data_IF_609378271883
#
_entry.id   IF_609378271883
#
_cell.length_a   1.000
_cell.length_b   1.000
_cell.length_c   1.000
_cell.angle_alpha   90.00
_cell.angle_beta   90.00
_cell.angle_gamma   90.00
#
_symmetry.space_group_name_H-M   'P 1'
#
loop_
_entity.id
_entity.type
_entity.pdbx_description
1 polymer ?
#
# COMPACT_ATOMS: atom_id res chain seq x y z
N UNK A 1 -15.84 -12.39 -2.23
CA UNK A 1 -14.26 -12.10 -1.02
C UNK A 1 -15.45 -12.57 0.26
N UNK A 2 -14.61 -13.39 1.63
CA UNK A 2 -14.81 -13.23 2.69
C UNK A 2 -13.51 -11.32 3.53
N UNK A 3 -14.55 -11.12 4.49
CA UNK A 3 -13.99 -9.88 5.35
C UNK A 3 -12.68 -9.97 5.42
N UNK A 4 -11.55 -11.60 5.96
CA UNK A 4 -10.71 -11.52 5.92
C UNK A 4 -9.63 -11.74 4.53
N UNK A 5 -10.43 -11.69 3.52
CA UNK A 5 -9.33 -11.59 2.51
C UNK A 5 -9.68 -10.09 1.80
N UNK A 6 -10.81 -9.60 1.93
CA UNK A 6 -10.65 -8.61 1.83
C UNK A 6 -9.74 -7.20 2.88
N UNK A 7 -9.39 -7.47 3.52
CA UNK A 7 -8.19 -7.24 4.57
C UNK A 7 -7.00 -7.63 3.76
N UNK A 8 -6.67 -8.72 4.41
CA UNK A 8 -5.09 -9.28 3.43
C UNK A 8 -5.30 -8.72 2.42
N UNK A 9 -5.79 -8.63 1.47
CA UNK A 9 -6.13 -8.33 -0.09
C UNK A 9 -5.46 -6.55 0.11
N UNK A 10 -6.29 -5.92 1.16
CA UNK A 10 -5.36 -4.61 1.36
C UNK A 10 -4.50 -4.43 1.99
N UNK A 11 -4.03 -5.38 2.69
CA UNK A 11 -2.82 -5.39 3.03
C UNK A 11 -1.38 -5.40 2.15
N UNK A 12 -1.90 -6.45 1.16
CA UNK A 12 -0.92 -7.03 0.04
C UNK A 12 -0.65 -5.77 -1.08
N UNK A 13 -2.14 -4.85 -1.49
CA UNK A 13 -2.19 -4.01 -1.89
C UNK A 13 -1.15 -2.57 -1.43
N UNK A 14 -1.60 -2.45 -0.59
CA UNK A 14 -0.68 -1.23 0.49
C UNK A 14 0.97 -1.25 0.91
N UNK A 15 1.39 -2.58 2.02
CA UNK A 15 2.07 -2.65 2.03
C UNK A 15 2.89 -3.36 1.49
N UNK A 16 3.11 -4.56 0.71
CA UNK A 16 4.24 -5.30 -0.74
C UNK A 16 3.60 -4.72 -1.76
N UNK A 17 2.80 -4.61 -2.77
CA UNK A 17 2.54 -4.16 -4.20
C UNK A 17 3.05 -2.63 -4.01
N UNK A 18 2.43 -1.61 -3.35
CA UNK A 18 2.90 0.13 -3.19
C UNK A 18 4.27 -0.03 -2.95
N UNK A 19 5.24 -0.44 -1.57
CA UNK A 19 5.80 -0.73 -1.23
C UNK A 19 6.82 -1.09 -1.99
N UNK A 20 7.39 -1.94 -2.89
CA UNK A 20 7.78 -2.62 -3.65
C UNK A 20 7.80 -1.45 -4.71
N UNK A 21 6.79 -1.48 -5.34
CA UNK A 21 6.51 -0.89 -6.66
C UNK A 21 7.79 0.58 -6.31
N UNK A 22 7.10 1.22 -5.11
CA UNK A 22 8.13 2.57 -4.35
C UNK A 22 9.71 2.27 -4.81
N UNK A 23 9.73 1.69 -4.02
CA UNK A 23 11.35 0.79 -4.16
C UNK A 23 11.87 0.70 -5.64
N UNK A 24 11.28 0.22 -6.49
CA UNK A 24 11.59 -0.02 -8.02
C UNK A 24 11.45 1.30 -8.49
N UNK A 25 10.76 2.00 -8.63
CA UNK A 25 10.45 3.48 -8.74
C UNK A 25 11.69 4.43 -8.45
N UNK A 26 11.50 4.68 -7.31
CA UNK A 26 13.01 5.42 -6.73
C UNK A 26 14.01 5.11 -7.12
N UNK A 27 14.34 3.75 -7.34
CA UNK A 27 16.12 3.25 -7.64
C UNK A 27 16.00 3.65 -9.08
N UNK A 28 15.33 3.79 -9.68
CA UNK A 28 15.08 4.04 -11.62
C UNK A 28 15.08 5.81 -11.80
N UNK A 29 14.47 6.20 -10.85
CA UNK A 29 14.25 7.73 -11.13
C UNK A 29 14.78 8.52 -10.50
N UNK A 30 15.05 8.17 -9.21
CA UNK A 30 15.56 9.48 -7.86
C UNK A 30 14.26 9.59 -6.66
N UNK A 31 14.88 9.40 -5.68
CA UNK A 31 14.22 9.37 -4.62
C UNK A 31 13.32 10.90 -4.34
N UNK A 32 13.56 11.72 -4.99
CA UNK A 32 13.02 13.13 -5.37
C UNK A 32 11.95 13.02 -5.70
N UNK A 33 11.63 12.36 -6.52
CA UNK A 33 9.82 12.12 -7.07
C UNK A 33 8.90 11.45 -6.41
N UNK A 34 9.50 10.99 -5.37
CA UNK A 34 8.54 10.21 -4.43
C UNK A 34 7.70 11.59 -3.48
N UNK A 35 6.41 11.06 -3.89
CA UNK A 35 5.66 12.38 -3.34
C UNK A 35 5.44 12.53 -2.27
N UNK A 36 4.81 11.45 -1.36
CA UNK A 36 4.88 11.33 -0.15
C UNK A 36 6.23 12.07 0.34
N UNK A 37 5.89 12.36 1.37
CA UNK A 37 7.35 13.21 2.32
C UNK A 37 7.80 11.97 3.25
N UNK A 38 6.80 11.93 3.76
CA UNK A 38 7.76 10.72 5.15
C UNK A 38 7.96 9.64 4.46
N UNK A 39 7.87 8.82 2.86
CA UNK A 39 8.35 7.63 2.63
C UNK A 39 9.20 8.16 1.83
N UNK A 40 10.14 9.19 1.56
CA UNK A 40 10.68 10.19 0.82
C UNK A 40 12.02 10.47 1.74
N UNK A 41 11.77 10.21 2.96
CA UNK A 41 12.77 10.52 3.90
C UNK A 41 13.34 9.36 4.18
N UNK A 42 12.52 8.05 4.28
CA UNK A 42 12.90 6.78 4.38
C UNK A 42 13.83 6.09 3.71
N UNK A 43 13.20 6.74 2.21
CA UNK A 43 14.24 6.13 0.71
C UNK A 43 15.44 6.17 0.97
N UNK A 44 16.56 6.77 1.79
CA UNK A 44 17.73 6.46 1.48
C UNK A 44 18.49 5.66 2.23
N UNK A 45 17.16 4.39 2.75
CA UNK A 45 17.39 3.35 3.73
C UNK A 45 16.13 2.63 3.46
N UNK A 46 16.57 1.88 1.52
CA UNK A 46 15.22 1.16 1.19
C UNK A 46 14.45 0.11 2.11
N UNK A 47 15.28 -0.74 2.75
CA UNK A 47 14.66 -1.82 4.08
C UNK A 47 14.02 -1.27 4.27
N UNK A 48 14.32 -0.33 5.60
CA UNK A 48 13.41 0.41 6.54
C UNK A 48 12.31 1.19 5.58
N UNK A 49 12.07 1.72 4.88
CA UNK A 49 11.04 2.16 4.12
C UNK A 49 10.29 1.28 3.54
N UNK A 50 10.63 0.06 3.08
CA UNK A 50 9.49 -1.10 3.07
C UNK A 50 9.27 -1.71 4.22
N UNK A 51 9.91 -1.98 5.37
CA UNK A 51 9.74 -2.94 6.45
C UNK A 51 8.72 -1.40 7.11
N UNK A 52 8.48 -0.47 6.95
CA UNK A 52 7.72 0.82 7.68
C UNK A 52 6.53 0.63 7.17
N UNK A 53 6.22 0.84 5.99
CA UNK A 53 5.30 0.38 4.77
C UNK A 53 4.60 -0.69 5.32
N UNK A 54 4.97 -1.37 4.97
CA UNK A 54 4.84 -3.25 5.95
C UNK A 54 4.14 -2.79 7.17
N UNK A 55 4.77 -2.37 7.90
CA UNK A 55 4.05 -2.63 9.18
C UNK A 55 2.87 -1.85 9.32
N UNK A 56 2.79 -0.59 8.46
CA UNK A 56 1.89 0.63 8.85
C UNK A 56 0.36 -0.46 7.97
N UNK A 57 1.06 -1.32 6.74
CA UNK A 57 -0.64 -1.90 6.45
C UNK A 57 -0.85 -2.73 7.19
N UNK A 58 -0.03 -3.54 8.10
CA UNK A 58 -0.16 -5.17 8.78
C UNK A 58 -0.98 -4.52 9.41
N UNK A 59 -0.43 -3.65 10.54
CA UNK A 59 -0.98 -2.97 11.74
C UNK A 59 -2.51 -2.57 11.42
N UNK A 60 -2.82 -1.72 10.27
CA UNK A 60 -4.14 -0.97 9.89
C UNK A 60 -5.29 -2.13 9.55
N UNK A 61 -4.55 -3.67 8.91
CA UNK A 61 -5.10 -4.60 8.77
C UNK A 61 -5.24 -5.32 10.12
N UNK A 62 -4.91 -5.93 10.82
CA UNK A 62 -4.65 -6.22 12.16
C UNK A 62 -6.01 -5.37 12.97
N UNK A 63 -5.93 -4.25 12.63
CA UNK A 63 -7.29 -3.18 13.72
C UNK A 63 -8.52 -3.24 13.28
N UNK A 64 -8.66 -3.76 11.55
CA UNK A 64 -9.68 -3.60 10.91
C UNK A 64 -10.12 -5.56 11.31
N UNK A 65 -9.52 -6.55 11.52
CA UNK A 65 -9.47 -7.80 11.50
C UNK A 65 -10.20 -7.44 13.13
N UNK A 66 -9.81 -6.88 14.07
CA UNK A 66 -9.96 -6.48 15.30
C UNK A 66 -11.30 -5.87 16.06
N UNK A 67 -11.49 -5.30 14.57
CA UNK A 67 -12.55 -4.29 14.92
C UNK A 67 -13.99 -4.80 14.01
N UNK A 68 -13.70 -5.89 13.33
CA UNK A 68 -14.92 -6.50 12.27
C UNK A 68 -16.08 -6.38 12.76
N UNK A 69 -16.60 -6.58 14.09
CA UNK A 69 -18.13 -6.67 14.53
C UNK A 69 -18.65 -5.82 13.80
N UNK A 70 -17.52 -4.30 13.84
CA UNK A 70 -17.74 -3.10 14.21
C UNK A 70 -17.89 -2.92 12.49
N UNK A 71 -17.04 -2.86 12.04
CA UNK A 71 -16.65 -2.95 10.56
C UNK A 71 -18.37 -3.00 9.58
N UNK A 72 -18.81 -4.44 10.12
CA UNK A 72 -19.77 -5.02 9.28
C UNK A 72 -21.23 -4.35 9.46
N UNK A 73 -21.08 -3.61 10.85
CA UNK A 73 -22.34 -2.62 10.86
C UNK A 73 -22.46 -1.50 9.51
N UNK A 74 -21.44 -1.12 9.31
CA UNK A 74 -21.10 0.14 8.35
C UNK A 74 -21.56 -0.04 6.88
N UNK A 75 -22.60 0.16 6.52
CA UNK A 75 -23.49 0.41 5.13
C UNK A 75 -21.81 0.46 3.81
N UNK A 76 -22.11 -0.43 3.25
CA UNK A 76 -21.03 -0.02 2.09
C UNK A 76 -19.85 -0.96 2.25
N UNK A 77 -19.54 -1.20 3.55
CA UNK A 77 -17.78 -1.84 3.61
C UNK A 77 -16.97 -2.55 3.17
N UNK A 78 -17.85 -3.32 1.82
CA UNK A 78 -17.41 -4.19 0.84
C UNK A 78 -17.08 -3.61 -0.03
N UNK A 79 -17.09 -1.96 -0.67
CA UNK A 79 -16.65 -1.24 -1.48
C UNK A 79 -15.82 -0.35 -1.03
N UNK A 80 -15.91 0.34 0.25
CA UNK A 80 -14.79 0.45 0.73
C UNK A 80 -13.31 -0.10 0.81
N UNK A 81 -13.26 -1.86 1.14
CA UNK A 81 -12.22 -2.65 1.21
C UNK A 81 -11.90 -2.70 -0.74
N UNK A 82 -12.95 -2.69 -1.51
CA UNK A 82 -12.72 -3.08 -2.88
C UNK A 82 -12.05 -1.84 -3.18
N UNK A 83 -12.24 -0.45 -3.17
CA UNK A 83 -12.42 0.93 -3.42
C UNK A 83 -10.21 1.10 -3.19
N UNK A 84 -10.42 0.36 -1.65
CA UNK A 84 -9.28 0.71 -0.98
C UNK A 84 -7.93 -0.16 -2.02
N UNK A 85 -8.14 -1.14 -2.32
CA UNK A 85 -7.62 -2.65 -3.14
C UNK A 85 -7.38 -1.96 -4.36
N UNK A 86 -8.45 -1.32 -4.90
CA UNK A 86 -8.66 -0.80 -6.12
C UNK A 86 -7.27 0.30 -6.57
N UNK A 87 -7.43 1.30 -5.12
CA UNK A 87 -6.58 2.57 -5.39
C UNK A 87 -5.00 2.16 -4.92
N UNK A 88 -4.77 1.35 -4.21
CA UNK A 88 -3.49 1.06 -4.05
C UNK A 88 -3.11 0.09 -5.47
N UNK A 89 -3.86 -1.04 -5.99
CA UNK A 89 -3.44 -1.26 -7.56
C UNK A 89 -2.64 -0.43 -8.55
N UNK A 90 -4.03 0.53 -8.25
CA UNK A 90 -3.79 1.89 -9.14
C UNK A 90 -2.15 2.77 -8.91
N UNK A 91 -1.77 3.04 -7.97
CA UNK A 91 -0.62 3.38 -7.20
C UNK A 91 0.50 2.59 -7.74
N UNK A 92 -0.05 1.63 -7.51
CA UNK A 92 1.33 0.29 -8.02
C UNK A 92 1.64 0.47 -9.45
N UNK A 93 0.87 0.39 -10.10
CA UNK A 93 1.01 0.97 -11.48
C UNK A 93 1.20 2.01 -12.15
N UNK A 94 0.90 3.02 -10.95
CA UNK A 94 1.66 4.64 -11.84
C UNK A 94 3.39 4.33 -11.21
N UNK A 95 3.43 3.59 -10.31
CA UNK A 95 4.73 3.87 -9.43
C UNK A 95 5.45 2.86 -10.52
N UNK A 96 5.05 1.62 -11.23
CA UNK A 96 5.80 0.73 -11.92
C UNK A 96 5.62 1.63 -13.29
N UNK A 97 4.81 1.79 -13.77
CA UNK A 97 4.34 3.01 -15.09
C UNK A 97 5.93 4.35 -15.16
N UNK A 98 6.23 4.62 -14.28
CA UNK A 98 7.14 5.66 -14.03
C UNK A 98 8.71 4.65 -14.06
N UNK A 99 8.75 3.61 -13.42
CA UNK A 99 9.99 2.87 -13.43
C UNK A 99 10.08 2.47 -15.06
N UNK A 100 9.06 1.83 -15.61
CA UNK A 100 9.38 1.35 -16.64
C UNK A 100 9.23 2.43 -18.08
N UNK A 101 8.99 3.97 -17.89
CA UNK A 101 9.39 5.02 -18.70
C UNK A 101 10.61 5.37 -18.34
N UNK A 102 11.34 4.97 -17.57
CA UNK A 102 12.51 5.54 -17.06
C UNK A 102 13.80 4.29 -17.72
N UNK A 103 13.41 3.13 -18.34
CA UNK A 103 14.61 2.03 -18.78
C UNK A 103 14.19 1.94 -20.47
#
# INVERSE_FOLDING_TARGET
>A
MDYAELVVSVVIAWGVLDGVSTLVAAALVGIEFESNPLVRALLPTPSLALVVKLAAAVFAGGLAIAGERFVRTVPGWRWYFLGLIAFGAGVTGLNLGVALAAV
#
